data_IF_039248505139
#
_entry.id   IF_039248505139
#
_cell.length_a   1.000
_cell.length_b   1.000
_cell.length_c   1.000
_cell.angle_alpha   90.00
_cell.angle_beta   90.00
_cell.angle_gamma   90.00
#
_symmetry.space_group_name_H-M   'P 1'
#
loop_
_entity.id
_entity.type
_entity.pdbx_description
1 polymer ?
#
# COMPACT_ATOMS: atom_id res chain seq x y z
N UNK A 1 -12.40 3.49 49.10
CA UNK A 1 -10.91 4.46 49.57
C UNK A 1 -11.23 4.52 47.74
N UNK A 2 -10.69 5.66 47.40
CA UNK A 2 -10.36 6.07 45.79
C UNK A 2 -8.87 6.07 45.58
N UNK A 3 -8.66 5.16 44.40
CA UNK A 3 -7.42 4.99 43.81
C UNK A 3 -7.29 5.51 42.59
N UNK A 4 -6.64 5.40 41.80
CA UNK A 4 -6.13 5.95 40.11
C UNK A 4 -4.77 5.20 39.88
N UNK A 5 -4.39 4.95 38.76
CA UNK A 5 -3.23 4.55 38.14
C UNK A 5 -3.37 5.00 36.63
N UNK A 6 -2.24 5.73 36.33
CA UNK A 6 -2.18 6.11 35.15
C UNK A 6 -0.88 5.54 34.60
N UNK A 7 -0.58 5.01 33.53
CA UNK A 7 0.41 4.33 32.64
C UNK A 7 0.53 4.41 31.56
N UNK A 8 1.37 5.75 30.45
CA UNK A 8 1.61 5.98 29.12
C UNK A 8 2.79 5.39 28.58
N UNK A 9 3.29 4.42 27.67
CA UNK A 9 4.54 4.58 27.15
C UNK A 9 4.04 5.00 25.42
N UNK A 10 5.08 5.34 24.57
CA UNK A 10 5.52 5.34 23.42
C UNK A 10 7.04 4.95 22.89
N UNK A 11 7.07 4.07 21.86
CA UNK A 11 8.11 3.83 21.63
C UNK A 11 8.12 3.68 19.89
N UNK A 12 9.44 4.05 19.88
CA UNK A 12 10.01 4.92 18.09
C UNK A 12 10.44 3.53 17.90
N UNK A 13 10.13 3.06 16.65
CA UNK A 13 11.83 2.31 16.14
C UNK A 13 12.26 2.82 14.35
N UNK A 14 12.89 2.70 13.89
CA UNK A 14 14.32 3.27 12.94
C UNK A 14 14.76 2.14 12.48
N UNK A 15 15.27 1.72 11.83
CA UNK A 15 15.85 0.59 11.17
C UNK A 15 16.48 0.61 9.50
N UNK A 16 17.54 0.52 9.43
CA UNK A 16 18.53 0.40 7.85
C UNK A 16 18.94 -1.18 7.89
N UNK A 17 19.11 -1.44 6.77
CA UNK A 17 19.63 -2.88 6.19
C UNK A 17 21.14 -2.51 5.98
N UNK A 18 22.39 -2.73 6.41
CA UNK A 18 23.73 -2.19 6.11
C UNK A 18 24.02 -2.92 5.04
N UNK A 19 23.73 -3.93 5.04
CA UNK A 19 24.38 -4.91 3.64
C UNK A 19 23.54 -5.90 3.30
N UNK A 20 23.58 -6.06 2.09
CA UNK A 20 22.70 -7.78 1.45
C UNK A 20 24.11 -8.07 0.58
N UNK A 21 24.59 -9.38 1.31
CA UNK A 21 25.62 -9.89 0.58
C UNK A 21 25.20 -10.99 -0.52
N UNK A 22 25.42 -10.39 -1.42
CA UNK A 22 24.81 -10.82 -3.27
C UNK A 22 25.32 -9.52 -4.33
N UNK A 23 24.85 -9.80 -5.50
CA UNK A 23 25.36 -9.09 -6.57
C UNK A 23 24.16 -7.81 -6.73
N UNK A 24 22.95 -8.18 -6.10
CA UNK A 24 22.05 -6.67 -6.56
C UNK A 24 21.90 -6.00 -5.07
N UNK A 25 22.47 -6.01 -4.12
CA UNK A 25 22.16 -5.60 -2.89
C UNK A 25 20.66 -5.68 -2.49
N UNK A 26 20.30 -6.24 -2.98
CA UNK A 26 18.68 -6.97 -2.76
C UNK A 26 17.93 -8.22 -2.40
N UNK A 27 17.23 -8.29 -1.77
CA UNK A 27 16.01 -9.31 -1.88
C UNK A 27 14.45 -9.25 -1.69
N UNK A 28 14.28 -9.70 -2.82
CA UNK A 28 12.73 -9.47 -2.70
C UNK A 28 12.21 -10.98 -1.84
N UNK A 29 10.98 -10.44 -1.40
CA UNK A 29 10.69 -11.61 -0.19
C UNK A 29 8.84 -11.61 -0.25
N UNK A 30 7.73 -12.61 0.27
CA UNK A 30 6.93 -12.50 0.58
C UNK A 30 6.05 -12.97 -0.86
N UNK A 31 4.86 -13.09 -0.38
CA UNK A 31 3.74 -13.80 -1.57
C UNK A 31 1.93 -14.10 -0.98
N UNK A 32 1.47 -13.50 -2.31
CA UNK A 32 0.18 -13.68 -2.13
C UNK A 32 -0.25 -14.57 -2.90
N UNK A 33 -1.08 -15.39 -2.13
CA UNK A 33 -1.81 -16.61 -2.70
C UNK A 33 -3.34 -16.33 -4.07
N UNK A 34 -2.83 -15.23 -4.74
CA UNK A 34 -3.15 -14.88 -6.26
C UNK A 34 -2.01 -14.45 -7.36
N UNK A 35 -1.00 -14.73 -6.60
CA UNK A 35 0.26 -15.68 -7.94
C UNK A 35 1.06 -13.85 -8.78
N UNK A 36 1.28 -12.72 -7.49
CA UNK A 36 1.55 -11.35 -7.17
C UNK A 36 3.25 -12.03 -6.99
N UNK A 37 4.21 -10.93 -8.03
CA UNK A 37 5.39 -10.52 -7.41
C UNK A 37 5.26 -10.18 -6.04
N UNK A 38 6.80 -10.64 -5.46
CA UNK A 38 6.92 -10.54 -3.81
C UNK A 38 6.75 -8.80 -3.61
N UNK A 39 6.11 -8.66 -2.55
CA UNK A 39 6.01 -7.31 -2.53
C UNK A 39 6.56 -6.91 -1.74
N UNK A 40 7.47 -7.24 -0.99
CA UNK A 40 9.02 -6.74 -0.57
C UNK A 40 10.28 -6.78 -0.80
N UNK A 41 10.81 -5.71 -0.24
CA UNK A 41 12.33 -5.69 -0.87
C UNK A 41 13.40 -5.47 0.82
N UNK A 42 14.11 -6.03 0.55
CA UNK A 42 15.57 -5.81 1.99
C UNK A 42 16.54 -5.41 0.48
N UNK A 43 16.75 -4.37 1.21
CA UNK A 43 17.51 -3.61 -0.14
C UNK A 43 18.23 -2.57 1.28
N UNK A 44 19.87 -2.44 1.10
CA UNK A 44 21.14 -1.94 1.63
C UNK A 44 20.58 -0.53 1.60
N UNK A 45 20.73 0.05 2.66
CA UNK A 45 20.52 1.79 2.87
C UNK A 45 18.56 2.42 2.87
N UNK A 46 18.03 1.05 3.26
CA UNK A 46 16.31 1.06 2.97
C UNK A 46 15.92 0.37 4.11
N UNK A 47 14.62 0.85 5.10
CA UNK A 47 14.25 0.25 5.89
C UNK A 47 13.93 -1.26 5.47
N UNK A 48 14.33 -2.53 6.41
CA UNK A 48 14.41 -3.86 6.30
C UNK A 48 12.35 -4.14 5.64
N UNK A 49 12.42 -5.12 4.33
CA UNK A 49 11.13 -5.34 4.35
C UNK A 49 9.84 -4.34 3.86
N UNK A 50 10.50 -3.29 3.34
CA UNK A 50 10.02 -1.89 3.08
C UNK A 50 9.17 -2.69 1.28
N UNK A 51 7.85 -2.01 1.14
CA UNK A 51 6.85 -2.38 0.57
C UNK A 51 7.74 -1.68 -1.22
N UNK A 52 7.67 -2.76 -2.19
CA UNK A 52 8.24 -2.01 -3.73
C UNK A 52 7.18 -2.61 -4.62
N UNK A 53 6.57 -1.32 -5.39
CA UNK A 53 5.71 -1.51 -6.63
C UNK A 53 5.95 -0.57 -7.03
N UNK A 54 5.09 -0.72 -8.01
CA UNK A 54 4.26 0.74 -9.04
C UNK A 54 3.69 1.86 -8.04
N UNK A 55 4.37 3.52 -8.50
CA UNK A 55 3.71 4.33 -7.93
C UNK A 55 2.75 4.43 -9.07
N UNK A 56 1.07 4.50 -8.48
CA UNK A 56 -0.04 5.39 -9.17
C UNK A 56 -0.29 6.85 -8.92
N UNK A 57 -0.85 7.49 -9.80
CA UNK A 57 -0.87 8.76 -9.80
C UNK A 57 -2.26 9.25 -9.89
N UNK A 58 -3.36 8.23 -9.70
CA UNK A 58 -4.54 8.37 -10.13
C UNK A 58 -4.91 7.46 -11.54
N UNK A 59 -6.27 7.82 -11.81
CA UNK A 59 -6.84 7.66 -12.88
C UNK A 59 -7.04 8.24 -14.03
N UNK A 60 -6.92 7.78 -15.61
CA UNK A 60 -7.33 8.88 -16.17
C UNK A 60 -8.45 8.76 -16.82
N UNK A 61 -9.19 10.02 -16.61
CA UNK A 61 -10.24 10.09 -16.90
C UNK A 61 -11.03 10.27 -18.44
N UNK A 62 -9.64 10.45 -19.40
CA UNK A 62 -9.97 10.62 -20.70
C UNK A 62 -9.09 10.36 -21.64
N UNK A 63 -9.25 10.31 -23.11
CA UNK A 63 -8.15 9.50 -23.64
C UNK A 63 -7.28 11.30 -24.02
N UNK A 64 -7.09 11.84 -23.65
CA UNK A 64 -6.08 12.87 -24.15
C UNK A 64 -4.94 12.93 -22.90
N UNK A 65 -5.47 12.71 -21.95
CA UNK A 65 -4.72 12.26 -20.57
C UNK A 65 -3.90 10.94 -21.12
N UNK A 66 -4.56 10.06 -21.92
CA UNK A 66 -4.00 8.65 -21.86
C UNK A 66 -2.75 8.82 -23.03
N UNK A 67 -2.50 9.78 -24.15
CA UNK A 67 -2.35 10.10 -25.62
C UNK A 67 -0.83 11.16 -24.94
N UNK A 68 -1.45 11.85 -23.83
CA UNK A 68 -0.25 12.30 -23.09
C UNK A 68 0.57 11.89 -22.71
N UNK A 69 0.78 10.21 -22.07
CA UNK A 69 1.28 10.20 -20.71
C UNK A 69 2.16 9.31 -21.49
N UNK A 70 3.33 8.52 -20.93
CA UNK A 70 4.12 7.09 -21.35
C UNK A 70 3.58 5.90 -21.83
N UNK A 71 3.37 5.17 -22.47
CA UNK A 71 3.06 3.66 -23.01
C UNK A 71 2.79 3.07 -22.05
N UNK A 72 1.81 2.73 -21.17
CA UNK A 72 2.29 1.25 -20.32
C UNK A 72 1.75 0.27 -20.93
N UNK A 73 2.40 -0.33 -22.22
CA UNK A 73 2.17 -1.23 -22.47
C UNK A 73 3.16 -2.51 -22.11
N UNK A 74 4.22 -2.14 -21.82
CA UNK A 74 5.42 -2.92 -21.00
C UNK A 74 4.24 -2.98 -20.03
N UNK A 75 3.92 -2.83 -19.14
CA UNK A 75 3.47 -2.81 -17.68
C UNK A 75 2.46 -4.06 -18.26
N UNK A 76 1.96 -4.62 -19.21
CA UNK A 76 0.57 -5.64 -19.97
C UNK A 76 -0.01 -5.40 -20.53
N UNK A 77 -0.67 -4.25 -20.74
CA UNK A 77 -1.86 -3.64 -21.72
C UNK A 77 -1.82 -2.24 -22.36
N UNK A 78 -2.19 -1.97 -23.13
CA UNK A 78 -2.79 -0.57 -23.16
C UNK A 78 -3.46 0.47 -22.15
N UNK A 79 -3.02 1.68 -22.08
CA UNK A 79 -3.96 1.91 -20.99
C UNK A 79 -5.28 2.74 -21.66
N UNK A 80 -6.10 2.67 -20.75
CA UNK A 80 -7.55 3.34 -21.63
C UNK A 80 -8.17 4.10 -20.45
N UNK A 81 -9.29 5.08 -20.91
CA UNK A 81 -9.71 6.03 -19.99
C UNK A 81 -10.45 4.85 -19.04
N UNK A 82 -9.93 5.44 -17.45
CA UNK A 82 -10.48 4.71 -16.47
C UNK A 82 -9.85 3.61 -15.93
N UNK A 83 -8.32 3.68 -16.61
CA UNK A 83 -7.68 2.55 -16.20
C UNK A 83 -6.68 3.04 -15.18
N UNK A 84 -5.41 2.53 -14.21
CA UNK A 84 -4.32 3.25 -13.25
C UNK A 84 -3.49 4.05 -14.41
N UNK A 85 -2.95 5.41 -13.31
CA UNK A 85 -1.60 5.71 -13.96
C UNK A 85 -0.51 6.00 -13.52
N UNK A 86 0.29 5.04 -13.98
CA UNK A 86 1.57 4.54 -13.05
C UNK A 86 2.62 5.76 -13.18
N UNK A 87 3.10 6.16 -12.21
CA UNK A 87 4.40 6.95 -12.49
C UNK A 87 5.50 6.14 -12.77
N UNK A 88 5.97 7.30 -14.06
CA UNK A 88 7.63 7.30 -14.14
C UNK A 88 8.15 7.48 -13.29
N UNK A 89 9.05 6.91 -12.60
CA UNK A 89 9.74 6.77 -11.62
C UNK A 89 11.32 7.84 -12.08
N UNK A 90 11.86 7.09 -12.82
CA UNK A 90 13.19 7.45 -13.25
C UNK A 90 12.89 8.79 -14.36
N UNK A 91 12.11 8.74 -15.57
CA UNK A 91 11.74 10.21 -16.15
C UNK A 91 12.54 9.67 -17.36
N UNK A 92 12.33 8.76 -17.94
CA UNK A 92 13.19 8.42 -18.99
C UNK A 92 11.77 8.02 -20.11
N UNK A 93 10.64 8.17 -19.87
CA UNK A 93 9.38 8.01 -20.66
C UNK A 93 9.00 7.17 -20.81
N UNK A 94 9.30 6.25 -20.48
CA UNK A 94 9.43 4.62 -20.33
C UNK A 94 8.75 4.05 -19.61
N UNK A 95 7.60 3.29 -19.11
CA UNK A 95 7.27 2.44 -18.34
C UNK A 95 7.31 1.53 -18.51
N UNK A 96 8.22 0.85 -17.52
CA UNK A 96 8.84 -0.41 -17.56
C UNK A 96 9.19 -0.64 -15.83
N UNK A 97 9.63 -2.35 -16.16
CA UNK A 97 10.06 -3.04 -14.82
C UNK A 97 10.97 -2.02 -13.77
N UNK A 98 11.20 -0.91 -14.16
CA UNK A 98 12.57 -0.39 -13.79
C UNK A 98 11.79 1.16 -13.04
N UNK A 99 10.50 0.97 -13.07
CA UNK A 99 9.49 2.42 -12.36
C UNK A 99 9.16 1.61 -11.23
N UNK A 100 9.37 0.54 -10.91
CA UNK A 100 8.92 -0.06 -9.41
C UNK A 100 9.99 0.65 -8.44
N UNK A 101 9.38 1.01 -7.44
CA UNK A 101 9.84 2.02 -5.95
C UNK A 101 9.31 1.59 -4.86
N UNK A 102 9.99 2.21 -3.80
CA UNK A 102 9.50 2.34 -2.24
C UNK A 102 8.24 2.95 -2.36
N UNK A 103 7.10 1.80 -2.31
CA UNK A 103 5.20 2.45 -1.91
C UNK A 103 4.83 2.74 -0.74
N UNK A 104 6.00 1.93 0.51
CA UNK A 104 5.61 2.24 1.95
C UNK A 104 6.30 1.15 2.50
N UNK A 105 6.47 1.52 4.23
CA UNK A 105 6.90 0.61 5.38
C UNK A 105 5.87 -0.05 6.27
N UNK A 106 5.60 -1.26 6.16
CA UNK A 106 4.91 -2.25 7.37
C UNK A 106 5.72 -1.73 8.51
N UNK A 107 6.63 -0.88 8.73
CA UNK A 107 7.31 -0.81 10.35
C UNK A 107 6.52 0.32 10.83
N UNK A 108 5.63 0.77 11.89
CA UNK A 108 5.07 1.50 12.43
C UNK A 108 6.04 2.80 12.76
N UNK A 109 5.87 3.93 12.48
CA UNK A 109 6.59 5.12 13.11
C UNK A 109 6.79 5.42 14.87
N UNK A 110 5.63 4.92 15.34
CA UNK A 110 5.22 4.73 16.38
C UNK A 110 4.04 4.08 17.13
N UNK A 111 4.80 3.12 17.86
CA UNK A 111 3.49 2.59 19.21
C UNK A 111 3.62 2.84 20.17
N UNK A 112 1.86 3.10 20.51
CA UNK A 112 2.19 3.62 21.96
C UNK A 112 0.70 2.23 22.92
N UNK A 113 0.58 2.78 23.96
CA UNK A 113 0.15 2.13 24.99
C UNK A 113 -0.71 2.81 26.01
N UNK A 114 -1.82 2.75 26.42
CA UNK A 114 -2.37 3.70 27.15
C UNK A 114 -3.13 3.11 28.27
N UNK A 115 -2.58 2.90 29.54
CA UNK A 115 -3.41 1.79 31.08
C UNK A 115 -4.32 2.84 31.74
N UNK A 116 -5.27 2.93 31.85
CA UNK A 116 -5.70 3.69 33.38
C UNK A 116 -6.94 2.78 34.09
N UNK A 117 -6.79 2.91 35.28
CA UNK A 117 -7.26 2.14 36.21
C UNK A 117 -7.97 2.85 37.62
N UNK A 118 -9.07 2.63 38.00
CA UNK A 118 -9.75 3.42 38.73
C UNK A 118 -10.27 2.71 39.60
N UNK A 119 -10.04 2.70 41.37
CA UNK A 119 -10.98 2.47 42.16
C UNK A 119 -11.92 3.44 42.58
N UNK A 120 -13.21 3.22 42.64
CA UNK A 120 -14.18 4.19 44.33
C UNK A 120 -14.55 3.60 45.03
N UNK A 121 -14.63 3.37 45.86
CA UNK A 121 -15.54 2.28 46.87
C UNK A 121 -15.64 0.58 46.55
N UNK A 122 -16.50 0.11 45.96
CA UNK A 122 -16.30 -1.49 45.79
C UNK A 122 -16.67 -1.23 44.51
N UNK A 123 -16.45 -0.18 43.37
CA UNK A 123 -16.10 -0.15 41.79
C UNK A 123 -14.57 -0.22 41.66
N UNK A 124 -14.59 -1.14 40.78
CA UNK A 124 -13.22 -0.65 39.94
C UNK A 124 -13.50 -0.55 38.29
N UNK A 125 -12.93 -0.23 37.69
CA UNK A 125 -12.86 0.23 36.44
C UNK A 125 -11.06 0.10 35.57
N UNK A 126 -11.06 -0.24 34.49
CA UNK A 126 -9.63 -0.52 33.86
C UNK A 126 -9.99 -0.38 32.57
N UNK A 127 -8.99 0.29 32.00
CA UNK A 127 -9.28 0.28 30.38
C UNK A 127 -7.70 0.31 30.06
N UNK A 128 -7.28 -0.33 28.82
CA UNK A 128 -5.67 -0.75 27.91
C UNK A 128 -6.12 -0.53 27.05
N UNK A 129 -5.30 0.42 26.15
CA UNK A 129 -5.41 0.76 24.90
C UNK A 129 -4.00 0.59 24.09
N UNK A 130 -3.69 0.12 22.94
CA UNK A 130 -2.74 0.48 22.14
C UNK A 130 -3.17 0.75 20.42
N UNK A 131 -1.78 1.68 20.12
CA UNK A 131 -1.84 2.06 19.18
C UNK A 131 -0.64 1.96 18.08
N UNK A 132 -0.74 1.78 16.92
CA UNK A 132 0.39 1.57 15.71
C UNK A 132 0.17 2.64 14.51
N UNK A 133 1.11 3.78 14.77
CA UNK A 133 0.89 5.00 14.17
C UNK A 133 2.00 4.95 13.23
N UNK A 134 1.48 5.62 11.81
CA UNK A 134 2.39 5.74 10.21
C UNK A 134 2.74 4.13 9.90
N UNK A 135 2.74 3.02 9.95
CA UNK A 135 2.37 2.09 9.14
C UNK A 135 1.81 1.67 8.14
N UNK A 136 2.33 1.11 7.08
CA UNK A 136 1.58 1.20 5.87
C UNK A 136 1.22 -0.47 5.54
N UNK A 137 0.14 -0.98 4.88
CA UNK A 137 -0.27 -1.96 4.76
C UNK A 137 -0.47 -2.51 3.04
N UNK A 138 -0.10 -3.85 2.63
CA UNK A 138 -0.61 -4.13 1.67
C UNK A 138 -1.60 -4.99 1.94
N UNK A 139 -2.45 -4.67 0.71
CA UNK A 139 -4.14 -6.07 1.05
C UNK A 139 -4.05 -5.90 -0.38
N UNK A 140 -4.07 -7.44 -0.31
CA UNK A 140 -4.57 -8.29 -1.97
C UNK A 140 -5.05 -9.84 -1.65
N UNK A 141 -6.49 -9.45 -1.38
CA UNK A 141 -7.35 -10.43 -1.34
C UNK A 141 -8.87 -10.48 -2.29
N UNK A 142 -8.56 -9.73 -3.52
CA UNK A 142 -9.24 -9.27 -4.41
C UNK A 142 -9.31 -10.12 -5.09
N UNK A 143 -10.33 -10.99 -6.35
CA UNK A 143 -9.63 -11.78 -6.92
C UNK A 143 -9.05 -11.53 -8.48
N UNK A 144 -8.70 -11.78 -9.54
CA UNK A 144 -8.75 -10.99 -10.68
C UNK A 144 -9.25 -11.75 -11.55
N UNK A 145 -10.44 -12.27 -11.17
CA UNK A 145 -11.46 -13.29 -12.26
C UNK A 145 -12.96 -12.64 -12.14
N UNK A 146 -13.15 -12.62 -13.67
CA UNK A 146 -14.32 -11.88 -14.07
C UNK A 146 -15.64 -12.12 -13.44
N UNK A 147 -16.37 -13.66 -12.99
CA UNK A 147 -16.69 -14.02 -12.88
C UNK A 147 -16.98 -14.31 -10.97
N UNK A 148 -16.34 -13.76 -10.63
CA UNK A 148 -16.61 -14.01 -8.94
C UNK A 148 -17.01 -12.55 -8.57
N UNK A 149 -17.57 -13.23 -6.77
CA UNK A 149 -17.80 -11.58 -6.04
C UNK A 149 -17.15 -10.76 -5.71
N UNK A 150 -17.28 -9.41 -5.96
CA UNK A 150 -16.05 -8.59 -5.32
C UNK A 150 -16.87 -7.77 -4.03
N UNK A 151 -15.80 -7.27 -3.60
CA UNK A 151 -16.51 -6.02 -2.58
C UNK A 151 -17.11 -4.60 -3.18
N UNK A 152 -18.11 -4.30 -2.16
CA UNK A 152 -18.86 -3.39 -2.84
C UNK A 152 -18.45 -1.89 -3.38
N UNK A 153 -17.03 -1.88 -2.92
CA UNK A 153 -16.63 -0.66 -3.59
C UNK A 153 -16.05 -0.26 -4.94
N UNK A 154 -16.63 -1.48 -5.39
CA UNK A 154 -16.34 -1.54 -7.24
C UNK A 154 -17.75 -1.07 -7.68
N UNK A 155 -18.28 -0.44 -6.48
CA UNK A 155 -19.71 0.11 -7.12
C UNK A 155 -19.51 1.60 -7.59
N UNK A 156 -18.67 2.03 -6.50
CA UNK A 156 -17.56 3.42 -7.09
C UNK A 156 -16.68 3.46 -7.93
N UNK A 157 -17.16 2.33 -8.76
CA UNK A 157 -15.83 2.45 -10.00
C UNK A 157 -16.04 3.59 -10.99
N UNK A 158 -15.13 4.00 -11.48
CA UNK A 158 -14.54 4.70 -12.94
C UNK A 158 -15.53 4.29 -13.63
N UNK A 159 -16.91 5.29 -14.67
CA UNK A 159 -17.92 5.20 -15.01
C UNK A 159 -17.48 5.71 -16.13
N UNK A 160 -17.07 7.42 -16.11
CA UNK A 160 -17.12 8.00 -16.66
C UNK A 160 -15.97 9.23 -16.04
N UNK A 161 -15.59 9.97 -17.39
CA UNK A 161 -14.73 11.55 -16.22
C UNK A 161 -15.30 12.41 -15.36
N UNK A 162 -14.16 12.16 -14.00
CA UNK A 162 -14.92 12.66 -12.89
C UNK A 162 -16.05 11.74 -11.89
N UNK A 163 -16.36 10.57 -12.10
CA UNK A 163 -16.76 9.52 -11.18
C UNK A 163 -15.35 8.41 -10.52
N UNK A 164 -15.27 8.33 -10.89
CA UNK A 164 -14.07 7.85 -9.27
C UNK A 164 -12.62 8.56 -9.73
N UNK A 165 -11.55 8.53 -8.93
CA UNK A 165 -10.10 9.02 -9.44
C UNK A 165 -9.38 7.66 -8.57
N UNK A 166 -9.82 7.12 -7.62
CA UNK A 166 -9.29 5.47 -6.82
C UNK A 166 -9.36 4.20 -7.04
N UNK A 167 -10.93 4.07 -7.63
CA UNK A 167 -11.62 2.75 -8.33
C UNK A 167 -11.91 2.35 -9.97
N UNK A 168 -10.37 1.91 -10.23
CA UNK A 168 -10.64 1.62 -11.69
C UNK A 168 -12.19 1.40 -12.62
N UNK A 169 -11.95 1.55 -13.99
CA UNK A 169 -13.04 1.03 -14.79
C UNK A 169 -12.82 -0.63 -14.23
N UNK A 170 -14.52 -1.13 -14.60
CA UNK A 170 -14.15 -2.65 -14.59
C UNK A 170 -14.62 -2.83 -16.07
N UNK A 171 -13.61 -4.06 -16.79
CA UNK A 171 -13.20 -4.68 -17.92
C UNK A 171 -12.90 -6.41 -17.79
N UNK A 172 -13.28 -6.83 -18.86
CA UNK A 172 -13.34 -8.13 -19.37
C UNK A 172 -12.19 -8.13 -20.42
N UNK A 173 -11.71 -7.02 -20.39
CA UNK A 173 -10.33 -6.81 -21.89
C UNK A 173 -9.36 -7.06 -20.63
N UNK A 174 -7.68 -7.48 -21.36
CA UNK A 174 -6.57 -6.45 -21.30
C UNK A 174 -6.46 -5.42 -20.34
N UNK A 175 -5.78 -5.50 -19.03
CA UNK A 175 -5.66 -4.34 -18.44
C UNK A 175 -4.35 -4.14 -17.52
N UNK A 176 -3.44 -3.42 -16.91
CA UNK A 176 -2.64 -3.08 -16.26
C UNK A 176 -3.33 -2.69 -14.93
N UNK A 177 -4.74 -2.68 -14.88
CA UNK A 177 -5.18 -2.20 -13.51
C UNK A 177 -4.81 -3.60 -12.42
#
# INVERSE_FOLDING_TARGET
AFSMSVGYNVTFLKNEVFEVNNETHYIERGAFSVGQQAPTRMEEGKPIGYFYGYKTDGIFQNQAEVDAHPSQLALGANAAPGDLRFVDVNGDGVLDSKDRTNIGDQIPTATMGFNFQMNYKNLDFAVYTYASLGNDLIRNYERNLSDVNHLNYVLDRWTGEGTSNSTPRVTTGATAN
#
